data_IF_220975608089
#
_entry.id   IF_220975608089
#
_cell.length_a   1.000
_cell.length_b   1.000
_cell.length_c   1.000
_cell.angle_alpha   90.00
_cell.angle_beta   90.00
_cell.angle_gamma   90.00
#
_symmetry.space_group_name_H-M   'P 1'
#
loop_
_entity.id
_entity.type
_entity.pdbx_description
1 polymer ?
#
# COMPACT_ATOMS: atom_id res chain seq x y z
N UNK A 1 77.49 12.79 59.64
CA UNK A 1 77.74 13.43 58.65
C UNK A 1 76.67 12.69 57.85
N UNK A 2 75.74 13.63 57.05
CA UNK A 2 74.49 13.88 56.90
C UNK A 2 73.74 12.58 56.13
N UNK A 3 72.70 12.06 56.90
CA UNK A 3 71.56 11.57 56.70
C UNK A 3 70.77 12.14 55.42
N UNK A 4 69.70 11.03 54.63
CA UNK A 4 68.82 11.35 53.90
C UNK A 4 67.21 11.99 55.13
N UNK A 5 66.32 12.77 54.45
CA UNK A 5 64.78 12.36 54.21
C UNK A 5 64.13 13.29 54.02
N UNK A 6 63.00 12.95 52.82
CA UNK A 6 61.89 13.61 52.68
C UNK A 6 61.15 14.81 53.29
N UNK A 7 60.14 15.72 51.80
CA UNK A 7 58.99 15.92 52.15
C UNK A 7 58.62 17.13 51.67
N UNK A 8 57.36 17.50 50.62
CA UNK A 8 56.53 18.04 50.08
C UNK A 8 56.17 19.65 51.22
N UNK A 9 55.84 20.48 50.27
CA UNK A 9 54.64 21.22 50.40
C UNK A 9 54.49 22.34 49.05
N UNK A 10 53.45 21.61 48.37
CA UNK A 10 52.89 22.67 46.95
C UNK A 10 52.03 23.94 47.57
N UNK A 11 51.55 25.03 47.24
CA UNK A 11 51.04 25.86 47.57
C UNK A 11 49.82 25.93 47.04
N UNK A 12 48.66 25.99 47.37
CA UNK A 12 47.81 26.76 46.94
C UNK A 12 47.54 27.90 46.16
N UNK A 13 46.39 27.79 44.58
CA UNK A 13 46.12 28.84 44.52
C UNK A 13 44.89 28.55 43.52
N UNK A 14 44.02 28.75 44.51
CA UNK A 14 42.52 28.90 44.03
C UNK A 14 41.87 29.34 42.67
N UNK A 15 41.45 28.93 42.50
CA UNK A 15 40.79 29.06 40.77
C UNK A 15 39.10 28.70 41.09
N UNK A 16 38.44 29.48 41.10
CA UNK A 16 36.78 28.77 41.22
C UNK A 16 36.56 29.27 39.35
N UNK A 17 35.96 27.29 39.34
CA UNK A 17 35.26 27.70 37.70
C UNK A 17 34.13 27.24 38.18
N UNK A 18 33.38 27.95 37.58
CA UNK A 18 31.51 28.58 37.76
C UNK A 18 31.38 27.28 36.41
N UNK A 19 30.92 26.33 36.51
CA UNK A 19 30.14 25.53 35.85
C UNK A 19 28.74 25.91 35.67
N UNK A 20 28.97 26.34 34.33
CA UNK A 20 27.26 27.12 34.00
C UNK A 20 26.78 25.88 33.48
N UNK A 21 26.08 25.12 33.48
CA UNK A 21 25.21 23.99 32.97
C UNK A 21 24.24 24.52 32.20
N UNK A 22 24.44 24.77 30.87
CA UNK A 22 23.18 25.02 30.01
C UNK A 22 22.95 23.82 30.09
N UNK A 23 21.16 24.01 30.66
CA UNK A 23 20.51 22.80 29.97
C UNK A 23 19.95 23.59 29.02
N UNK A 24 20.00 22.85 27.66
CA UNK A 24 19.58 23.09 26.37
C UNK A 24 18.24 22.45 26.86
N UNK A 25 17.18 23.13 26.72
CA UNK A 25 16.16 22.11 26.31
C UNK A 25 15.83 22.25 25.22
N UNK A 26 16.20 20.67 24.92
CA UNK A 26 15.52 19.84 23.70
C UNK A 26 13.87 20.50 23.63
N UNK A 27 13.56 21.35 22.15
CA UNK A 27 12.69 21.25 22.28
C UNK A 27 11.43 20.01 22.21
N UNK A 28 10.53 19.46 23.33
CA UNK A 28 10.23 18.19 22.58
C UNK A 28 9.07 18.81 21.73
N UNK A 29 9.71 18.32 20.61
CA UNK A 29 8.71 17.76 19.55
C UNK A 29 6.77 17.12 20.35
N UNK A 30 5.90 17.65 19.44
CA UNK A 30 5.13 16.74 20.33
C UNK A 30 4.99 15.84 19.05
N UNK A 31 4.71 14.65 20.14
CA UNK A 31 4.52 13.48 19.42
C UNK A 31 3.26 13.56 18.71
N UNK A 32 3.14 13.36 17.16
CA UNK A 32 1.99 13.11 16.53
C UNK A 32 1.48 12.57 17.36
N UNK A 33 -0.28 12.78 17.86
CA UNK A 33 -1.06 12.48 18.64
C UNK A 33 -1.51 11.48 17.11
N UNK A 34 -1.41 9.77 17.00
CA UNK A 34 -2.01 9.26 16.18
C UNK A 34 -3.11 9.50 15.42
N UNK A 35 -3.33 10.45 14.83
CA UNK A 35 -4.68 11.16 14.23
C UNK A 35 -5.29 9.61 14.08
N UNK A 36 -6.92 9.74 14.93
CA UNK A 36 -7.44 8.35 15.02
C UNK A 36 -7.43 7.99 13.96
N UNK A 37 -7.39 6.94 13.51
CA UNK A 37 -8.08 6.35 12.22
C UNK A 37 -9.41 6.84 11.94
N UNK A 38 -9.44 7.01 10.55
CA UNK A 38 -10.87 7.31 10.33
C UNK A 38 -11.06 6.83 8.96
N UNK A 39 -12.35 6.07 8.54
CA UNK A 39 -12.21 4.87 7.44
C UNK A 39 -12.37 5.75 5.83
N UNK A 40 -12.57 7.00 6.55
CA UNK A 40 -12.95 7.92 4.81
C UNK A 40 -13.75 7.13 4.16
N UNK A 41 -14.58 6.59 4.23
CA UNK A 41 -16.20 6.13 3.43
C UNK A 41 -16.12 7.21 2.68
N UNK A 42 -16.80 6.95 1.53
CA UNK A 42 -17.96 7.75 0.97
C UNK A 42 -18.60 7.87 0.85
N UNK A 43 -19.58 9.11 1.13
CA UNK A 43 -20.68 10.03 1.25
C UNK A 43 -21.57 9.86 0.76
N UNK A 44 -21.93 8.97 -0.56
CA UNK A 44 -22.74 8.12 -1.43
C UNK A 44 -21.99 7.32 -2.44
N UNK A 45 -23.16 6.07 -3.35
CA UNK A 45 -22.58 5.14 -3.69
C UNK A 45 -22.00 5.63 -5.20
N UNK A 46 -20.56 5.53 -5.83
CA UNK A 46 -19.86 5.38 -6.64
C UNK A 46 -19.38 3.91 -7.20
N UNK A 47 -19.94 3.91 -8.51
CA UNK A 47 -18.68 2.84 -9.52
C UNK A 47 -17.85 3.18 -10.48
N UNK A 48 -17.09 2.77 -10.86
CA UNK A 48 -16.37 3.18 -12.48
C UNK A 48 -16.56 1.69 -12.94
N UNK A 49 -16.79 1.16 -13.65
CA UNK A 49 -16.66 0.21 -14.81
C UNK A 49 -17.12 -0.96 -14.05
N UNK A 50 -18.32 -1.11 -13.07
CA UNK A 50 -18.86 -2.24 -12.45
C UNK A 50 -17.99 -1.62 -11.21
N UNK A 51 -16.79 -1.91 -10.79
CA UNK A 51 -16.41 -1.90 -9.17
C UNK A 51 -16.49 -0.50 -8.45
N UNK A 52 -17.51 -0.91 -7.39
CA UNK A 52 -17.84 -0.09 -6.19
C UNK A 52 -16.94 0.69 -5.49
N UNK A 53 -16.55 1.85 -5.47
CA UNK A 53 -15.81 2.61 -4.55
C UNK A 53 -16.53 3.22 -3.69
N UNK A 54 -16.05 2.61 -2.31
CA UNK A 54 -16.76 2.82 -0.81
C UNK A 54 -16.36 3.57 0.23
N UNK A 55 -14.65 4.55 -1.05
CA UNK A 55 -14.15 5.68 0.31
C UNK A 55 -13.80 7.04 -0.35
N UNK A 56 -14.29 7.86 0.35
CA UNK A 56 -14.09 9.29 -0.76
C UNK A 56 -12.61 9.75 -1.71
N UNK A 57 -11.83 9.02 -1.45
CA UNK A 57 -10.58 8.59 -2.35
C UNK A 57 -10.34 7.37 -2.91
N UNK A 58 -9.98 7.47 -4.34
CA UNK A 58 -9.52 6.16 -4.95
C UNK A 58 -8.73 6.20 -5.87
N UNK A 59 -7.64 5.23 -6.60
CA UNK A 59 -7.11 5.30 -7.67
C UNK A 59 -7.76 4.53 -8.72
N UNK A 60 -8.14 4.85 -10.00
CA UNK A 60 -8.69 3.99 -11.05
C UNK A 60 -7.49 3.94 -11.72
N UNK A 61 -7.20 2.75 -12.86
CA UNK A 61 -6.52 2.45 -13.69
C UNK A 61 -6.73 2.45 -14.92
N UNK A 62 -6.59 3.27 -16.12
CA UNK A 62 -7.14 3.11 -17.33
C UNK A 62 -5.71 3.33 -18.60
N UNK A 63 -6.40 3.00 -19.59
CA UNK A 63 -5.42 3.14 -20.77
C UNK A 63 -5.19 4.69 -21.56
N UNK A 64 -4.35 5.01 -22.22
CA UNK A 64 -4.71 6.23 -23.19
C UNK A 64 -5.87 6.02 -23.98
N UNK A 65 -6.94 7.06 -24.60
CA UNK A 65 -7.95 6.82 -25.33
C UNK A 65 -9.27 5.70 -25.18
N UNK A 66 -9.27 5.35 -23.90
CA UNK A 66 -9.87 4.35 -23.27
C UNK A 66 -11.01 5.18 -22.73
N UNK A 67 -12.25 4.33 -22.28
CA UNK A 67 -13.71 5.27 -21.58
C UNK A 67 -13.72 4.81 -20.51
N UNK A 68 -14.18 5.32 -18.98
CA UNK A 68 -14.53 4.95 -17.89
C UNK A 68 -15.94 5.38 -18.12
N UNK A 69 -16.80 4.18 -17.44
CA UNK A 69 -18.10 4.51 -17.15
C UNK A 69 -18.14 4.77 -15.92
N UNK A 70 -18.78 5.75 -15.00
CA UNK A 70 -18.77 5.93 -13.97
C UNK A 70 -20.40 6.22 -13.27
N UNK A 71 -20.94 5.60 -12.77
CA UNK A 71 -22.39 5.24 -11.73
C UNK A 71 -22.74 5.63 -10.62
N UNK A 72 -23.74 6.75 -10.10
CA UNK A 72 -23.57 7.40 -9.14
C UNK A 72 -25.24 6.85 -8.27
N UNK A 73 -25.36 6.38 -6.78
CA UNK A 73 -26.34 6.28 -6.08
C UNK A 73 -27.28 7.98 -5.76
N UNK A 74 -26.86 9.07 -6.62
CA UNK A 74 -27.90 10.04 -6.65
C UNK A 74 -27.18 10.64 -7.61
N UNK A 75 -27.89 12.03 -7.96
CA UNK A 75 -28.00 12.71 -8.72
C UNK A 75 -26.09 13.71 -8.44
N UNK A 76 -25.60 13.58 -9.35
CA UNK A 76 -24.42 14.12 -9.36
C UNK A 76 -23.61 14.70 -10.32
N UNK A 77 -22.71 15.92 -10.29
CA UNK A 77 -21.78 16.38 -11.31
C UNK A 77 -20.20 15.70 -11.66
N UNK A 78 -19.90 15.62 -12.23
CA UNK A 78 -18.13 15.08 -12.60
C UNK A 78 -17.30 15.96 -13.20
N UNK A 79 -16.74 16.21 -12.78
CA UNK A 79 -15.54 17.68 -12.53
C UNK A 79 -14.48 17.04 -13.09
N UNK A 80 -13.52 17.48 -14.00
CA UNK A 80 -12.44 16.86 -14.28
C UNK A 80 -11.46 17.89 -15.15
N UNK A 81 -10.20 18.49 -14.53
CA UNK A 81 -9.22 19.43 -16.13
C UNK A 81 -9.08 18.99 -17.05
N UNK A 82 -8.91 17.45 -17.13
CA UNK A 82 -8.27 16.48 -18.20
C UNK A 82 -9.87 15.77 -18.59
N UNK A 83 -8.76 15.15 -20.13
CA UNK A 83 -10.33 14.06 -20.68
C UNK A 83 -11.62 15.01 -20.75
N UNK A 84 -12.41 13.90 -21.09
CA UNK A 84 -13.71 14.73 -21.75
C UNK A 84 -14.74 13.55 -21.16
N UNK A 85 -15.75 14.56 -20.31
CA UNK A 85 -16.76 13.96 -19.90
C UNK A 85 -17.89 13.96 -20.64
N UNK A 86 -18.84 12.89 -20.63
CA UNK A 86 -20.02 12.58 -21.29
C UNK A 86 -20.94 12.37 -20.14
N UNK A 87 -22.27 13.20 -19.88
CA UNK A 87 -23.29 13.48 -19.27
C UNK A 87 -24.42 12.10 -20.01
N UNK A 88 -24.29 11.35 -19.62
CA UNK A 88 -25.59 10.23 -20.04
C UNK A 88 -26.88 10.78 -19.76
N UNK A 89 -26.93 10.73 -18.18
CA UNK A 89 -27.93 10.91 -17.06
C UNK A 89 -27.29 11.56 -15.87
N UNK A 90 -28.32 12.32 -15.43
CA UNK A 90 -27.69 12.69 -13.68
C UNK A 90 -27.15 12.00 -12.98
N UNK A 91 -27.22 10.52 -13.16
CA UNK A 91 -26.34 9.84 -12.47
C UNK A 91 -25.44 8.61 -13.09
N UNK A 92 -25.31 8.78 -14.44
CA UNK A 92 -24.16 8.05 -15.53
C UNK A 92 -23.56 9.07 -16.15
N UNK A 93 -22.15 9.11 -16.35
CA UNK A 93 -20.72 9.48 -16.79
C UNK A 93 -20.59 8.49 -17.69
N UNK A 94 -19.73 9.39 -18.75
CA UNK A 94 -18.67 8.53 -19.43
C UNK A 94 -17.51 9.33 -18.95
N UNK A 95 -16.44 9.02 -18.69
CA UNK A 95 -15.43 10.14 -19.05
C UNK A 95 -14.24 9.21 -20.32
N UNK A 96 -13.83 9.91 -21.09
CA UNK A 96 -12.59 9.68 -21.62
C UNK A 96 -11.33 10.66 -21.74
N UNK A 97 -10.23 9.02 -21.48
CA UNK A 97 -9.03 8.94 -20.98
C UNK A 97 -8.26 9.90 -21.84
N UNK A 98 -7.52 10.89 -21.51
CA UNK A 98 -6.77 11.69 -22.40
C UNK A 98 -5.22 11.05 -22.41
N UNK A 99 -4.53 11.32 -23.54
CA UNK A 99 -3.43 10.27 -24.51
C UNK A 99 -2.54 10.07 -23.04
N UNK A 100 -1.96 11.51 -22.82
CA UNK A 100 -1.11 11.94 -21.30
C UNK A 100 -1.36 10.62 -20.34
N UNK A 101 -0.21 10.47 -20.46
CA UNK A 101 -0.17 9.50 -19.01
C UNK A 101 0.01 9.92 -17.61
N UNK A 102 0.15 9.23 -16.44
CA UNK A 102 0.12 9.53 -15.45
C UNK A 102 -1.35 9.64 -14.87
N UNK A 103 -1.54 10.91 -13.33
CA UNK A 103 -2.68 10.93 -12.64
C UNK A 103 -3.26 12.24 -13.03
N UNK A 104 -4.77 11.63 -12.88
CA UNK A 104 -6.22 12.99 -13.38
C UNK A 104 -6.67 12.72 -12.53
N UNK A 105 -7.02 14.10 -12.10
CA UNK A 105 -8.52 14.19 -10.90
C UNK A 105 -9.56 14.21 -11.53
N UNK A 106 -10.38 13.37 -10.75
CA UNK A 106 -11.80 13.43 -11.76
C UNK A 106 -12.96 13.14 -10.09
N UNK A 107 -13.84 14.33 -9.89
CA UNK A 107 -14.39 14.59 -8.62
C UNK A 107 -16.10 13.96 -9.02
N UNK A 108 -16.32 13.51 -8.46
CA UNK A 108 -17.81 13.17 -8.57
C UNK A 108 -18.42 13.83 -7.16
N UNK A 109 -19.13 14.88 -7.35
CA UNK A 109 -19.61 15.76 -6.66
C UNK A 109 -21.11 16.14 -6.77
N UNK A 110 -21.85 15.87 -5.12
CA UNK A 110 -23.44 15.49 -4.84
C UNK A 110 -23.28 16.23 -3.53
N UNK A 111 -24.71 17.26 -3.84
CA UNK A 111 -25.08 17.54 -2.01
C UNK A 111 -23.53 18.29 -1.55
N UNK A 112 -22.69 18.63 -1.61
CA UNK A 112 -21.66 19.67 -1.35
C UNK A 112 -20.45 18.45 -0.72
N UNK A 113 -21.09 16.62 -1.08
CA UNK A 113 -20.12 16.23 -0.54
C UNK A 113 -19.39 15.73 -2.46
N UNK A 114 -17.88 14.82 -2.02
CA UNK A 114 -17.28 14.35 -3.09
C UNK A 114 -17.00 13.23 -2.83
N UNK A 115 -16.36 12.86 -3.90
CA UNK A 115 -15.62 11.45 -4.24
C UNK A 115 -14.46 11.88 -5.13
N UNK A 116 -12.89 11.83 -4.49
CA UNK A 116 -12.18 12.02 -5.43
C UNK A 116 -11.22 10.72 -6.20
N UNK A 117 -11.65 10.76 -7.51
CA UNK A 117 -10.78 9.46 -8.28
C UNK A 117 -9.73 9.78 -8.81
N UNK A 118 -8.56 9.20 -8.75
CA UNK A 118 -7.82 9.59 -9.15
C UNK A 118 -7.03 8.18 -10.13
N UNK A 119 -7.44 9.08 -11.62
CA UNK A 119 -6.87 8.34 -12.41
C UNK A 119 -5.87 7.86 -13.01
N UNK A 120 -5.36 7.12 -12.80
CA UNK A 120 -3.86 7.31 -13.68
C UNK A 120 -4.11 6.30 -14.61
N UNK A 121 -3.52 7.20 -15.36
CA UNK A 121 -3.52 7.02 -17.21
C UNK A 121 -1.95 6.48 -17.48
N UNK A 122 -2.36 4.63 -17.85
CA UNK A 122 -1.15 3.52 -18.04
C UNK A 122 -0.14 3.97 -18.82
N UNK A 123 1.20 3.55 -18.99
CA UNK A 123 2.21 3.14 -20.49
C UNK A 123 0.82 1.57 -20.87
N UNK A 124 0.76 1.69 -22.24
CA UNK A 124 0.77 -0.01 -22.50
C UNK A 124 1.59 -0.31 -22.23
N UNK A 125 0.66 -1.81 -22.24
CA UNK A 125 1.74 -2.92 -22.09
C UNK A 125 2.87 -3.01 -23.12
N UNK A 126 2.21 -2.60 -24.33
CA UNK A 126 3.05 -2.53 -26.01
C UNK A 126 3.91 -1.93 -26.08
N UNK A 127 4.63 -0.82 -24.95
CA UNK A 127 5.73 -0.35 -25.09
C UNK A 127 6.97 -1.23 -24.17
N UNK A 128 6.51 -2.25 -23.82
CA UNK A 128 7.34 -3.17 -23.32
C UNK A 128 7.88 -3.81 -24.59
N UNK A 129 9.41 -3.30 -24.70
CA UNK A 129 10.01 -4.46 -26.11
C UNK A 129 11.29 -5.11 -25.10
N UNK A 130 10.98 -6.26 -25.99
CA UNK A 130 11.95 -7.35 -25.33
C UNK A 130 12.13 -7.97 -23.78
N UNK A 131 10.85 -7.22 -22.84
CA UNK A 131 10.88 -7.45 -21.34
C UNK A 131 11.25 -6.14 -20.54
N UNK A 132 11.70 -5.34 -21.48
CA UNK A 132 12.23 -4.01 -21.06
C UNK A 132 11.79 -2.67 -21.31
N UNK A 133 11.21 -1.79 -20.33
CA UNK A 133 10.62 -0.48 -20.53
C UNK A 133 11.68 0.66 -19.90
N UNK A 134 12.01 1.81 -20.92
CA UNK A 134 12.76 2.86 -20.18
C UNK A 134 13.83 2.60 -19.04
N UNK A 135 14.50 1.31 -20.00
CA UNK A 135 15.42 0.79 -18.74
C UNK A 135 15.43 -0.34 -17.92
N UNK A 136 13.83 -0.33 -17.14
CA UNK A 136 13.68 -0.94 -16.42
C UNK A 136 13.34 -2.19 -16.67
N UNK A 137 13.48 -3.72 -16.42
CA UNK A 137 13.41 -4.77 -16.51
C UNK A 137 12.00 -5.08 -15.88
N UNK A 138 11.20 -5.12 -16.68
CA UNK A 138 9.76 -6.23 -16.22
C UNK A 138 9.93 -7.75 -16.79
N UNK A 139 10.04 -8.41 -17.95
CA UNK A 139 10.65 -9.60 -18.00
C UNK A 139 9.24 -10.25 -18.04
N UNK A 140 8.90 -11.36 -18.63
CA UNK A 140 7.85 -11.76 -19.37
C UNK A 140 6.62 -12.09 -18.79
N UNK A 141 5.36 -12.57 -18.61
CA UNK A 141 4.35 -12.37 -18.35
C UNK A 141 4.35 -14.04 -19.01
N UNK A 142 3.60 -15.11 -18.32
CA UNK A 142 3.16 -15.87 -18.84
C UNK A 142 2.29 -15.79 -20.31
N UNK A 143 2.06 -16.93 -21.32
CA UNK A 143 1.54 -16.59 -22.71
C UNK A 143 0.09 -17.13 -22.45
N UNK A 144 -0.15 -17.98 -21.68
CA UNK A 144 -1.64 -18.13 -21.23
C UNK A 144 -2.02 -18.09 -19.74
N UNK A 145 -3.03 -17.62 -19.96
CA UNK A 145 -3.51 -17.09 -18.40
C UNK A 145 -3.63 -18.39 -17.37
N UNK A 146 -3.26 -18.57 -16.65
CA UNK A 146 -3.44 -19.53 -15.47
C UNK A 146 -5.23 -20.39 -15.48
N UNK A 147 -4.92 -21.40 -15.78
CA UNK A 147 -6.82 -22.14 -16.11
C UNK A 147 -7.55 -21.06 -16.74
N UNK A 148 -7.03 -20.17 -17.93
CA UNK A 148 -7.51 -19.54 -18.44
C UNK A 148 -8.47 -18.54 -17.73
N UNK A 149 -8.42 -18.34 -16.41
CA UNK A 149 -8.54 -17.66 -15.58
C UNK A 149 -8.43 -15.99 -16.18
N UNK A 150 -9.23 -14.82 -16.74
CA UNK A 150 -9.21 -13.36 -16.87
C UNK A 150 -8.30 -12.99 -16.00
N UNK A 151 -8.24 -13.13 -14.59
CA UNK A 151 -7.58 -12.45 -13.45
C UNK A 151 -5.81 -13.01 -13.64
N UNK A 152 -5.37 -14.18 -14.10
CA UNK A 152 -4.24 -13.88 -14.72
C UNK A 152 -3.85 -13.56 -16.57
N UNK A 153 -4.61 -12.62 -17.00
CA UNK A 153 -4.18 -12.16 -18.34
C UNK A 153 -3.38 -11.34 -17.90
N UNK A 154 -2.22 -11.50 -19.13
CA UNK A 154 -1.56 -9.87 -18.90
C UNK A 154 -2.26 -8.68 -19.33
N UNK A 155 -1.62 -7.84 -17.83
CA UNK A 155 -2.17 -6.58 -17.57
C UNK A 155 -1.78 -5.74 -18.92
N UNK A 156 -2.72 -5.11 -19.16
CA UNK A 156 -2.76 -4.09 -20.40
C UNK A 156 -1.98 -2.63 -20.11
N UNK A 157 -1.44 -2.59 -19.18
CA UNK A 157 -0.64 -1.42 -19.23
C UNK A 157 -0.08 -1.10 -18.14
N UNK A 158 0.78 -0.48 -17.65
CA UNK A 158 1.91 -0.33 -16.55
C UNK A 158 2.03 1.44 -15.88
N UNK A 159 1.82 1.37 -14.33
CA UNK A 159 1.85 2.93 -14.28
C UNK A 159 3.15 3.23 -14.07
N UNK A 160 3.93 4.16 -14.91
CA UNK A 160 5.05 4.76 -14.49
C UNK A 160 4.89 5.54 -13.07
N UNK A 161 6.10 5.72 -12.55
CA UNK A 161 6.27 5.94 -11.17
C UNK A 161 7.38 6.83 -11.45
N UNK A 162 7.41 7.70 -11.16
CA UNK A 162 8.50 8.71 -11.12
C UNK A 162 8.83 9.00 -9.04
N UNK A 163 10.13 9.35 -8.88
CA UNK A 163 10.75 10.19 -7.25
C UNK A 163 8.88 10.90 -7.10
N UNK A 164 8.68 11.67 -8.02
CA UNK A 164 7.45 12.77 -7.35
C UNK A 164 6.22 11.96 -6.95
N UNK A 165 5.82 10.99 -7.76
CA UNK A 165 4.74 9.99 -7.90
C UNK A 165 4.40 9.02 -6.82
N UNK A 166 5.71 8.54 -6.03
CA UNK A 166 6.01 7.79 -5.00
C UNK A 166 4.65 8.11 -3.25
N UNK A 167 5.05 9.09 -3.35
CA UNK A 167 3.77 9.85 -2.60
C UNK A 167 2.89 9.89 -2.69
N UNK A 168 1.87 9.80 -4.50
CA UNK A 168 0.56 10.03 -4.54
C UNK A 168 -0.31 8.93 -3.51
N UNK A 169 -1.09 10.02 -3.28
CA UNK A 169 -1.98 8.83 -2.17
C UNK A 169 -2.79 7.82 -3.37
N UNK A 170 -3.09 6.53 -3.33
CA UNK A 170 -4.13 5.94 -4.35
C UNK A 170 -5.10 5.53 -3.68
N UNK A 171 -5.37 5.23 -2.26
CA UNK A 171 -6.74 5.09 -1.47
C UNK A 171 -6.18 5.98 0.25
N UNK A 172 -7.30 6.32 0.40
CA UNK A 172 -7.36 7.12 1.91
C UNK A 172 -6.19 6.91 2.73
N UNK A 173 -5.30 5.07 2.91
CA UNK A 173 -4.48 4.94 3.74
C UNK A 173 -3.30 4.28 3.06
N UNK A 174 -3.17 4.57 1.78
CA UNK A 174 -2.27 3.89 0.74
C UNK A 174 -1.55 4.79 0.01
N UNK A 175 0.10 4.50 -0.06
CA UNK A 175 0.37 5.67 -1.40
C UNK A 175 0.86 4.68 -2.56
N UNK A 176 1.18 5.01 -3.35
CA UNK A 176 1.56 4.07 -5.09
C UNK A 176 3.30 3.52 -4.49
N UNK A 177 3.97 4.56 -3.90
CA UNK A 177 5.28 4.06 -3.54
C UNK A 177 5.50 2.68 -2.66
N UNK A 178 4.51 2.52 -1.70
CA UNK A 178 4.25 1.35 -0.94
C UNK A 178 4.22 0.14 -1.83
N UNK A 179 4.00 0.06 -3.03
CA UNK A 179 3.41 -0.99 -3.93
C UNK A 179 4.82 -1.21 -5.12
N UNK A 180 5.44 -0.68 -4.94
CA UNK A 180 6.91 -0.66 -5.64
C UNK A 180 7.43 -1.92 -5.81
N UNK A 181 7.82 -2.44 -6.73
CA UNK A 181 8.81 -3.82 -6.93
C UNK A 181 10.17 -3.11 -6.02
N UNK A 182 10.51 -4.32 -5.37
CA UNK A 182 12.01 -4.17 -4.85
C UNK A 182 13.01 -4.39 -5.70
N UNK A 183 12.92 -4.59 -6.78
CA UNK A 183 14.09 -4.76 -7.58
C UNK A 183 14.86 -3.21 -7.58
N UNK A 184 16.29 -3.47 -7.68
CA UNK A 184 17.24 -2.20 -7.80
C UNK A 184 17.01 -1.96 -9.26
N UNK A 185 17.62 -0.84 -9.00
CA UNK A 185 17.15 0.11 -10.33
C UNK A 185 16.87 1.30 -10.51
N UNK A 186 16.99 2.28 -11.62
CA UNK A 186 16.83 4.13 -11.51
C UNK A 186 15.71 3.98 -11.73
N UNK A 187 15.03 5.19 -11.87
CA UNK A 187 13.48 5.93 -12.16
C UNK A 187 13.43 5.75 -13.97
N UNK A 188 11.94 6.08 -14.13
CA UNK A 188 11.13 5.46 -13.59
C UNK A 188 11.19 4.11 -13.21
N UNK A 189 9.96 3.42 -12.32
CA UNK A 189 10.16 2.46 -12.00
C UNK A 189 8.51 2.26 -12.58
N UNK A 190 8.14 0.57 -12.67
CA UNK A 190 6.64 0.64 -13.34
C UNK A 190 5.99 -0.59 -12.26
N UNK A 191 4.62 -0.24 -12.23
CA UNK A 191 3.71 -0.82 -11.51
C UNK A 191 2.73 -1.28 -11.93
N UNK A 192 2.04 -2.32 -11.77
CA UNK A 192 0.90 -2.93 -12.22
C UNK A 192 -0.08 -2.67 -10.62
N UNK A 193 -0.91 -1.92 -10.42
CA UNK A 193 -1.74 -2.40 -9.17
C UNK A 193 -3.61 -2.45 -9.23
N UNK A 194 -4.28 -2.74 -8.73
CA UNK A 194 -5.98 -3.31 -8.62
C UNK A 194 -6.12 -2.24 -7.97
N UNK A 195 -7.67 -1.97 -8.56
CA UNK A 195 -8.25 -1.44 -7.57
C UNK A 195 -9.06 -1.74 -6.65
N UNK A 196 -9.35 -3.05 -6.48
CA UNK A 196 -10.09 -3.99 -6.30
C UNK A 196 -9.12 -4.54 -4.60
N UNK A 197 -7.69 -4.58 -4.93
CA UNK A 197 -6.62 -4.96 -3.86
C UNK A 197 -6.69 -3.41 -2.82
N UNK A 198 -6.69 -2.72 -3.55
CA UNK A 198 -7.20 -1.62 -2.53
C UNK A 198 -7.81 -1.37 -1.47
N UNK A 199 -9.25 -1.59 -1.96
CA UNK A 199 -10.74 -1.58 -1.56
C UNK A 199 -10.39 -2.60 -0.21
N UNK A 200 -9.72 -3.86 -1.09
CA UNK A 200 -9.99 -4.47 0.30
C UNK A 200 -8.62 -4.70 1.13
N UNK A 201 -7.66 -4.26 1.13
CA UNK A 201 -6.51 -3.54 1.85
C UNK A 201 -7.27 -2.24 3.00
N UNK A 202 -8.25 -1.16 2.53
CA UNK A 202 -8.86 -0.35 3.20
C UNK A 202 -10.00 -1.23 3.98
N UNK A 203 -10.77 -2.25 4.10
CA UNK A 203 -11.23 -3.16 4.84
C UNK A 203 -10.88 -4.03 5.46
N UNK A 204 -9.95 -4.17 5.49
CA UNK A 204 -9.24 -4.93 6.52
C UNK A 204 -7.90 -3.99 7.61
N UNK A 205 -8.06 -2.64 6.77
CA UNK A 205 -7.70 -1.82 7.83
C UNK A 205 -8.83 -1.21 8.68
N UNK A 206 -9.31 -0.58 8.46
CA UNK A 206 -10.76 -0.61 8.77
C UNK A 206 -11.20 -2.08 10.58
N UNK A 207 -11.51 -3.54 9.83
CA UNK A 207 -11.70 -4.12 10.79
C UNK A 207 -10.24 -4.03 12.12
N UNK A 208 -9.03 -4.22 11.54
CA UNK A 208 -7.72 -4.41 12.35
C UNK A 208 -7.91 -3.14 13.52
N UNK A 209 -8.03 -1.99 12.15
CA UNK A 209 -8.66 -0.55 14.39
C UNK A 209 -9.64 -0.98 14.96
N UNK A 210 -10.69 -1.10 14.33
CA UNK A 210 -11.94 -1.51 15.10
C UNK A 210 -12.08 -3.18 16.00
N UNK A 211 -10.85 -3.98 15.81
CA UNK A 211 -10.24 -4.60 16.81
C UNK A 211 -9.66 -3.71 17.67
N UNK A 212 -8.95 -3.21 17.51
CA UNK A 212 -8.25 -2.17 18.59
C UNK A 212 -6.53 -2.19 18.12
N UNK A 213 -5.86 -3.14 17.49
CA UNK A 213 -5.08 -2.95 16.50
C UNK A 213 -4.85 -1.52 16.13
N UNK A 214 -4.26 -0.63 16.38
CA UNK A 214 -4.01 0.71 16.06
C UNK A 214 -3.33 1.18 15.00
N UNK A 215 -3.65 1.46 13.69
CA UNK A 215 -2.66 1.84 13.06
C UNK A 215 -3.38 2.92 11.87
N UNK A 216 -2.16 3.39 11.18
CA UNK A 216 -2.52 4.58 10.12
C UNK A 216 -2.71 3.52 9.04
N UNK A 217 -1.32 2.31 8.16
CA UNK A 217 -1.69 1.89 7.49
C UNK A 217 -1.51 0.63 7.43
N UNK A 218 -1.14 -0.01 6.68
CA UNK A 218 0.01 -1.54 7.00
C UNK A 218 1.68 -1.23 6.35
N UNK A 219 2.53 -1.55 6.71
CA UNK A 219 3.65 -1.98 5.87
C UNK A 219 3.51 -3.18 5.13
N UNK A 220 3.79 -2.53 3.99
CA UNK A 220 3.95 -3.59 2.40
C UNK A 220 4.92 -3.87 2.12
N UNK A 221 5.10 -5.04 2.91
CA UNK A 221 6.73 -5.76 2.72
C UNK A 221 6.49 -6.21 1.30
N UNK A 222 5.85 -6.37 0.45
CA UNK A 222 6.00 -6.67 -1.02
C UNK A 222 4.36 -6.50 -1.68
N UNK A 223 4.86 -5.45 -2.57
CA UNK A 223 3.54 -5.30 -3.91
C UNK A 223 3.51 -5.91 -4.86
N UNK A 224 3.42 -4.70 -5.65
CA UNK A 224 3.82 -5.47 -7.45
C UNK A 224 5.37 -5.92 -7.70
N UNK A 225 5.63 -7.02 -8.00
CA UNK A 225 6.40 -7.80 -8.48
C UNK A 225 6.42 -7.93 -10.17
N UNK A 226 7.75 -7.39 -10.73
CA UNK A 226 8.31 -7.55 -11.80
C UNK A 226 8.08 -8.99 -12.30
N UNK A 227 7.70 -9.64 -13.34
CA UNK A 227 7.84 -11.46 -13.75
C UNK A 227 9.28 -11.45 -13.49
N UNK A 228 10.16 -10.51 -13.99
CA UNK A 228 11.65 -11.07 -14.12
C UNK A 228 12.09 -10.91 -12.26
N UNK A 229 11.44 -9.88 -11.73
CA UNK A 229 11.83 -10.16 -9.91
C UNK A 229 11.68 -11.04 -9.24
N UNK A 230 9.92 -11.96 -9.66
CA UNK A 230 9.33 -12.89 -9.18
C UNK A 230 9.95 -13.85 -9.48
N UNK A 231 10.61 -14.07 -10.56
CA UNK A 231 11.37 -15.36 -10.93
C UNK A 231 12.92 -15.25 -10.26
N UNK A 232 13.37 -14.42 -10.05
CA UNK A 232 14.88 -14.14 -9.71
C UNK A 232 14.95 -14.41 -7.85
N UNK A 233 13.85 -14.27 -7.48
CA UNK A 233 13.46 -14.74 -5.86
C UNK A 233 12.76 -16.27 -5.85
N UNK A 234 12.60 -17.05 -7.04
CA UNK A 234 12.17 -18.26 -6.68
C UNK A 234 10.74 -18.57 -6.45
N UNK A 235 10.09 -17.64 -6.85
CA UNK A 235 8.31 -17.93 -7.53
C UNK A 235 8.11 -18.20 -8.39
N UNK A 236 6.88 -18.90 -8.25
CA UNK A 236 6.34 -19.26 -9.48
C UNK A 236 5.28 -17.92 -10.43
N UNK A 237 5.37 -18.91 -11.81
CA UNK A 237 5.17 -17.63 -12.67
C UNK A 237 3.46 -17.31 -12.56
N UNK A 238 2.96 -17.95 -11.54
CA UNK A 238 1.24 -17.85 -11.70
C UNK A 238 0.97 -16.82 -10.43
N UNK A 239 2.63 -15.87 -9.68
CA UNK A 239 2.09 -15.66 -8.72
C UNK A 239 0.91 -14.19 -8.47
N UNK A 240 0.48 -13.72 -7.46
CA UNK A 240 -0.98 -12.52 -7.64
C UNK A 240 0.26 -11.38 -7.82
N UNK A 241 1.41 -11.40 -7.30
CA UNK A 241 1.47 -10.18 -7.49
C UNK A 241 2.28 -9.19 -8.48
N UNK A 242 2.78 -10.06 -9.51
CA UNK A 242 3.38 -10.02 -11.22
C UNK A 242 1.77 -9.12 -11.79
N UNK A 243 0.56 -9.73 -11.18
CA UNK A 243 -0.86 -9.13 -11.35
C UNK A 243 -1.53 -8.14 -11.18
N UNK A 244 -0.38 -7.50 -9.66
CA UNK A 244 -0.77 -6.23 -9.08
C UNK A 244 -2.57 -6.48 -8.51
N UNK A 245 -2.24 -7.41 -8.03
CA UNK A 245 -3.37 -8.26 -7.13
C UNK A 245 -3.34 -8.35 -5.51
N UNK A 246 -2.35 -8.47 -5.33
CA UNK A 246 -1.37 -9.06 -4.34
C UNK A 246 -0.43 -8.50 -3.47
N UNK A 247 -0.53 -8.42 -2.22
CA UNK A 247 0.30 -7.10 -1.18
C UNK A 247 0.79 -8.76 0.01
N UNK A 248 2.09 -8.52 0.38
CA UNK A 248 2.33 -8.87 1.58
C UNK A 248 2.45 -8.17 2.32
N UNK A 249 1.79 -8.25 3.73
CA UNK A 249 1.39 -7.22 4.67
C UNK A 249 1.66 -7.27 6.49
N UNK A 250 1.77 -6.26 7.13
CA UNK A 250 1.92 -6.18 8.51
C UNK A 250 1.54 -5.36 9.02
N UNK A 251 1.33 -5.48 10.87
CA UNK A 251 1.22 -4.22 11.41
C UNK A 251 2.74 -3.73 12.06
N UNK A 252 3.42 -2.41 11.82
CA UNK A 252 4.27 -1.94 12.66
C UNK A 252 4.12 -0.97 13.13
N UNK A 253 3.91 -0.68 14.02
CA UNK A 253 3.88 0.71 15.16
C UNK A 253 4.43 0.79 16.47
N UNK A 254 4.62 -0.21 16.64
CA UNK A 254 5.13 0.02 18.48
C UNK A 254 5.81 -1.27 18.90
N UNK A 255 7.56 -1.19 18.81
CA UNK A 255 7.95 0.03 17.75
C UNK A 255 7.85 0.07 16.28
N UNK A 256 7.80 0.99 15.59
CA UNK A 256 8.09 1.05 14.35
C UNK A 256 9.63 0.62 14.13
N UNK A 257 9.84 -0.82 13.66
CA UNK A 257 11.16 -1.21 13.38
C UNK A 257 11.22 -2.39 12.14
N UNK A 258 10.31 -2.05 11.40
CA UNK A 258 10.28 -2.76 9.86
C UNK A 258 10.10 -5.00 10.56
N UNK A 259 9.44 -4.56 11.60
CA UNK A 259 8.65 -5.80 11.64
C UNK A 259 7.53 -5.95 12.34
N UNK A 260 6.80 -7.16 12.59
CA UNK A 260 5.13 -7.47 12.05
C UNK A 260 4.87 -7.10 14.53
N UNK A 261 4.03 -5.88 14.73
CA UNK A 261 3.85 -5.81 16.25
C UNK A 261 3.07 -7.36 16.75
N UNK A 262 3.34 -7.64 17.80
CA UNK A 262 2.84 -8.06 18.79
C UNK A 262 1.20 -8.58 19.13
N UNK A 263 0.48 -8.85 17.89
CA UNK A 263 -0.88 -8.71 17.94
C UNK A 263 -1.91 -9.97 19.08
N UNK A 264 -0.89 -10.68 19.13
CA UNK A 264 -1.91 -12.08 20.07
C UNK A 264 -1.25 -11.55 21.71
N UNK A 265 -0.71 -10.74 21.80
CA UNK A 265 -0.21 -10.15 23.51
C UNK A 265 0.60 -11.04 23.68
N UNK A 266 1.44 -12.09 23.87
CA UNK A 266 2.25 -13.03 24.28
C UNK A 266 3.79 -12.56 24.63
N UNK A 267 3.84 -11.37 23.89
CA UNK A 267 5.67 -10.67 24.37
C UNK A 267 6.28 -11.27 23.19
N UNK A 268 6.31 -11.96 22.52
CA UNK A 268 6.91 -12.83 21.40
C UNK A 268 6.24 -12.38 19.84
N UNK A 269 7.10 -11.84 18.56
CA UNK A 269 6.84 -11.87 17.46
C UNK A 269 6.94 -12.97 16.70
N UNK A 270 6.11 -13.72 16.21
CA UNK A 270 6.00 -15.07 15.91
C UNK A 270 4.90 -14.79 14.56
N UNK A 271 4.85 -16.33 14.43
CA UNK A 271 3.42 -16.82 13.21
C UNK A 271 2.64 -16.36 13.87
N UNK A 272 2.07 -16.65 14.99
CA UNK A 272 0.82 -16.47 15.70
C UNK A 272 0.52 -14.75 15.28
N UNK A 273 0.69 -14.08 15.68
CA UNK A 273 0.45 -12.74 14.96
C UNK A 273 0.00 -12.80 13.91
N UNK A 274 0.67 -13.22 12.46
CA UNK A 274 0.50 -13.40 11.53
C UNK A 274 -0.96 -14.20 11.37
N UNK A 275 -1.03 -15.25 12.36
CA UNK A 275 -2.08 -15.98 12.30
C UNK A 275 -3.54 -15.04 12.95
N UNK A 276 -3.72 -14.44 14.16
CA UNK A 276 -4.11 -13.35 14.71
C UNK A 276 -5.00 -12.61 13.36
N UNK A 277 -3.79 -11.80 12.59
CA UNK A 277 -4.69 -10.87 11.60
C UNK A 277 -4.94 -12.00 10.39
N UNK A 278 -4.51 -12.73 10.49
CA UNK A 278 -5.67 -14.01 8.89
C UNK A 278 -7.18 -14.41 9.91
N UNK A 279 -7.02 -14.42 11.10
CA UNK A 279 -8.08 -14.84 11.50
C UNK A 279 -9.25 -14.32 11.68
N UNK A 280 -8.73 -12.77 11.58
CA UNK A 280 -9.76 -11.72 11.68
C UNK A 280 -10.00 -11.47 10.79
N UNK A 281 -9.46 -11.55 8.93
CA UNK A 281 -9.97 -11.53 8.13
C UNK A 281 -10.82 -12.67 7.45
N UNK A 282 -10.30 -14.00 7.55
CA UNK A 282 -11.29 -14.68 7.62
C UNK A 282 -12.57 -14.26 8.54
N UNK A 283 -12.82 -14.01 9.47
CA UNK A 283 -14.15 -13.76 9.83
C UNK A 283 -14.75 -12.35 9.29
N UNK A 284 -13.84 -11.94 8.58
CA UNK A 284 -14.18 -10.55 8.35
C UNK A 284 -15.05 -11.04 7.11
N UNK A 285 -14.45 -12.09 5.96
CA UNK A 285 -14.52 -12.37 5.20
C UNK A 285 -16.28 -13.57 5.20
N UNK A 286 -16.08 -13.91 5.90
CA UNK A 286 -16.98 -14.75 6.67
C UNK A 286 -18.75 -14.13 7.01
N UNK A 287 -18.26 -12.69 7.40
CA UNK A 287 -19.10 -12.07 7.92
C UNK A 287 -20.07 -11.18 6.58
N UNK A 288 -19.04 -10.78 5.62
CA UNK A 288 -19.12 -9.78 4.44
C UNK A 288 -19.20 -10.62 3.01
N UNK A 289 -19.70 -11.79 3.20
CA UNK A 289 -19.90 -12.22 2.19
C UNK A 289 -20.27 -11.95 0.74
N UNK A 290 -21.54 -10.87 0.99
CA UNK A 290 -22.13 -10.24 -0.43
C UNK A 290 -20.80 -9.24 -0.86
N UNK A 291 -20.38 -8.44 0.10
CA UNK A 291 -19.57 -7.27 -0.75
C UNK A 291 -18.30 -7.74 -0.48
N UNK A 292 -17.47 -8.77 0.20
CA UNK A 292 -16.36 -8.92 -0.35
C UNK A 292 -15.72 -9.58 -1.33
N UNK A 293 -14.83 -9.09 -1.48
CA UNK A 293 -14.21 -10.05 -2.62
C UNK A 293 -13.51 -11.04 -2.28
N UNK A 294 -13.63 -12.01 -3.05
CA UNK A 294 -13.02 -13.15 -2.65
C UNK A 294 -11.53 -13.07 -3.25
N UNK A 295 -10.40 -13.77 -2.24
CA UNK A 295 -8.97 -14.00 -2.94
C UNK A 295 -8.20 -14.73 -1.64
N UNK A 296 -7.27 -14.98 -2.76
CA UNK A 296 -5.98 -15.43 -1.24
C UNK A 296 -5.88 -15.45 -0.43
N UNK A 297 -5.39 -15.48 0.87
CA UNK A 297 -4.80 -15.03 2.09
C UNK A 297 -4.42 -16.02 2.85
N UNK A 298 -2.69 -15.89 3.30
CA UNK A 298 -1.64 -16.85 4.04
C UNK A 298 -0.83 -16.66 4.73
N UNK A 299 -0.64 -16.87 5.76
CA UNK A 299 -0.02 -16.70 7.01
C UNK A 299 1.38 -17.37 6.90
N UNK A 300 2.44 -16.50 7.16
CA UNK A 300 3.91 -17.01 6.86
C UNK A 300 4.31 -16.72 8.60
N UNK A 301 5.63 -17.35 8.96
CA UNK A 301 6.59 -16.89 10.36
C UNK A 301 7.50 -16.26 9.61
N UNK A 302 8.29 -16.50 10.70
CA UNK A 302 10.06 -15.82 10.27
C UNK A 302 10.83 -16.24 9.66
N UNK A 303 11.73 -15.62 8.85
CA UNK A 303 13.03 -16.23 8.40
C UNK A 303 14.07 -15.48 8.79
N UNK A 304 15.43 -15.79 8.38
CA UNK A 304 16.62 -14.28 8.46
C UNK A 304 16.23 -13.66 7.74
N UNK A 305 15.34 -13.19 7.02
CA UNK A 305 14.91 -12.36 6.01
C UNK A 305 14.15 -11.52 6.38
N UNK A 306 12.92 -12.34 6.53
CA UNK A 306 12.03 -11.09 7.25
C UNK A 306 11.26 -11.28 8.46
N UNK A 307 10.19 -11.48 9.47
CA UNK A 307 9.48 -11.49 10.38
C UNK A 307 8.23 -12.05 9.84
N UNK A 308 7.11 -12.21 10.93
CA UNK A 308 5.61 -12.73 10.36
C UNK A 308 4.88 -11.78 9.30
N UNK A 309 4.08 -11.91 8.50
CA UNK A 309 3.72 -11.45 7.47
C UNK A 309 2.39 -12.29 6.92
N UNK A 310 1.09 -11.37 6.42
CA UNK A 310 0.16 -12.26 5.46
C UNK A 310 0.26 -12.04 4.22
N UNK A 311 0.18 -12.86 3.38
CA UNK A 311 -0.02 -12.51 1.72
C UNK A 311 -1.85 -12.10 2.02
N UNK A 312 -2.05 -11.35 1.10
CA UNK A 312 -3.23 -11.10 0.64
C UNK A 312 -3.17 -10.91 -0.75
N UNK A 313 -4.60 -11.07 -1.41
CA UNK A 313 -4.62 -10.91 -2.65
C UNK A 313 -6.48 -10.79 -3.24
N UNK A 314 -6.57 -9.76 -4.15
CA UNK A 314 -7.78 -10.33 -4.54
C UNK A 314 -8.32 -10.88 -6.21
N UNK A 315 -7.57 -11.75 -5.99
CA UNK A 315 -8.00 -12.83 -7.41
C UNK A 315 -9.16 -13.18 -7.88
N UNK A 316 -10.55 -13.01 -6.91
CA UNK A 316 -11.99 -13.27 -6.89
C UNK A 316 -11.89 -15.03 -6.80
N UNK A 317 -11.43 -15.51 -5.84
CA UNK A 317 -11.87 -16.77 -5.63
C UNK A 317 -10.78 -17.36 -4.61
N UNK A 318 -11.46 -18.16 -3.62
CA UNK A 318 -10.94 -18.44 -2.36
C UNK A 318 -9.32 -19.15 -2.36
N UNK A 319 -8.85 -19.02 -2.25
CA UNK A 319 -7.55 -19.69 -1.74
C UNK A 319 -6.37 -19.70 -0.32
N UNK A 320 -6.32 -20.59 0.53
CA UNK A 320 -5.85 -20.43 2.17
C UNK A 320 -4.54 -21.26 1.67
N UNK A 321 -3.86 -20.82 2.61
CA UNK A 321 -2.28 -21.75 2.86
C UNK A 321 -1.21 -21.35 4.17
N UNK A 322 -0.54 -21.54 4.27
CA UNK A 322 0.53 -21.47 5.74
C UNK A 322 -0.09 -21.58 6.81
N UNK A 323 -2.11 -22.23 6.63
CA UNK A 323 -2.53 -22.45 7.87
C UNK A 323 -2.68 -23.53 8.28
N UNK A 324 -2.74 -24.60 9.53
CA UNK A 324 -3.36 -25.75 9.48
C UNK A 324 -4.87 -25.85 9.08
N UNK A 325 -4.93 -27.37 8.51
CA UNK A 325 -6.42 -27.10 7.74
C UNK A 325 -7.42 -27.13 8.75
N UNK A 326 -8.41 -26.50 8.54
CA UNK A 326 -9.58 -26.57 10.07
C UNK A 326 -9.83 -27.77 10.31
#
# INVERSE_FOLDING_TARGET
>A
MLCRRNALMLRFAGFLIFLSVLLSALPIRPAMSADAYKPARAAFHVSVDGVDIPYRQMAIFALPGGRLAIRTGVKAELRAETGEIIQVTPRRFGWVVPDRTGPHAVKVVASGKTVDLTVIVMRPMEDVKDGVIDGYVIGSYPEKPYKGLSVYERPPGLIEVTPELADLPVSPHFRLGQFLCKQPGGWPKFVVLRTELLIKLERVLEAVNARGWKTASFEVMSGYRTPHYNRSIGNGPNSRHIYGGAADIFIDVHPKDDRMDDLDGDGKVTKKDALALYNLIEELEGREKRTWMPGGLGAYGSTASHGPFIHIDARGFIARWGVAPL
#
